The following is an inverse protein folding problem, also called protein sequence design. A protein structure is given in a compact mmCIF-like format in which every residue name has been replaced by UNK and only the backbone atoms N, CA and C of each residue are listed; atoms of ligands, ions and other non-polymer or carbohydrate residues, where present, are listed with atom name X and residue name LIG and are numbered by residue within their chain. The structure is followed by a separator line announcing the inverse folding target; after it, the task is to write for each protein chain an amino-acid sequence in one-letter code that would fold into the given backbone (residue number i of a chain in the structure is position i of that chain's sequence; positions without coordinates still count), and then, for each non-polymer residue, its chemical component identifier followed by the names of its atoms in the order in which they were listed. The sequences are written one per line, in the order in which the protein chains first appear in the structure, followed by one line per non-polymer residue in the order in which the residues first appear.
data_IF_178501985953
#
_entry.id   IF_178501985953
#
_cell.length_a   1.000
_cell.length_b   1.000
_cell.length_c   1.000
_cell.angle_alpha   90.00
_cell.angle_beta   90.00
_cell.angle_gamma   90.00
#
_symmetry.space_group_name_H-M   'P 1'
#
loop_
_entity.id
_entity.type
_entity.pdbx_description
1 polymer ?
#
# COMPACT_ATOMS: atom_id res chain seq x y z
N UNK A 1 -8.02 11.18 -14.23
CA UNK A 1 -9.43 10.63 -14.11
C UNK A 1 -9.52 9.73 -13.25
N UNK A 2 -10.81 10.01 -11.71
CA UNK A 2 -10.56 9.20 -10.66
C UNK A 2 -12.33 8.57 -11.09
N UNK A 3 -12.10 7.25 -10.27
CA UNK A 3 -13.57 6.47 -10.57
C UNK A 3 -14.28 7.21 -9.79
N UNK A 4 -15.59 7.57 -9.91
CA UNK A 4 -16.78 8.23 -9.35
C UNK A 4 -17.63 7.55 -7.85
N UNK A 5 -16.74 6.98 -6.92
CA UNK A 5 -16.89 6.71 -5.79
C UNK A 5 -16.15 7.44 -4.50
N UNK A 6 -17.31 7.83 -3.78
CA UNK A 6 -16.89 8.07 -2.25
C UNK A 6 -15.33 8.09 -1.56
N UNK A 7 -15.22 7.09 -1.60
CA UNK A 7 -13.71 6.44 -1.03
C UNK A 7 -12.72 6.95 -1.79
N UNK A 8 -13.00 7.00 -3.70
CA UNK A 8 -11.65 7.54 -3.68
C UNK A 8 -11.91 9.33 -3.94
N UNK A 9 -12.61 9.59 -3.80
CA UNK A 9 -12.16 11.27 -3.56
C UNK A 9 -11.93 11.24 -2.17
N UNK A 10 -12.28 10.71 -0.81
CA UNK A 10 -12.28 11.13 0.35
C UNK A 10 -10.41 10.31 0.60
N UNK A 11 -9.76 9.44 -0.52
CA UNK A 11 -8.24 9.36 -0.49
C UNK A 11 -7.77 10.34 -1.00
N UNK A 12 -7.91 10.74 -2.36
CA UNK A 12 -7.59 12.25 -2.75
C UNK A 12 -7.53 13.36 -2.09
N UNK A 13 -8.49 13.73 -1.31
CA UNK A 13 -8.74 15.01 -0.44
C UNK A 13 -7.91 15.21 0.66
N UNK A 14 -8.02 13.79 1.37
CA UNK A 14 -6.77 13.41 2.39
C UNK A 14 -5.49 12.97 1.91
N UNK A 15 -4.78 12.69 0.79
CA UNK A 15 -3.64 12.79 0.92
C UNK A 15 -3.25 14.05 0.30
N UNK A 16 -3.99 15.10 -0.43
CA UNK A 16 -3.65 16.40 -0.90
C UNK A 16 -3.59 17.28 0.39
N UNK A 17 -4.84 16.77 1.11
CA UNK A 17 -4.46 17.99 2.15
C UNK A 17 -3.86 17.79 3.16
N UNK A 18 -3.17 16.70 4.02
CA UNK A 18 -2.19 15.65 4.62
C UNK A 18 -0.44 16.38 3.65
N UNK A 19 -0.42 16.38 2.33
CA UNK A 19 0.68 16.73 1.71
C UNK A 19 0.76 18.55 1.48
N UNK A 20 -0.02 19.10 1.72
CA UNK A 20 -0.13 20.49 1.14
C UNK A 20 0.07 21.15 0.30
N UNK A 21 0.44 20.66 -1.06
CA UNK A 21 0.79 20.97 -1.60
C UNK A 21 0.61 20.07 -3.01
N UNK A 22 1.29 20.77 -4.71
CA UNK A 22 0.80 19.64 -5.55
C UNK A 22 1.08 18.20 -5.27
N UNK A 23 0.55 17.42 -5.81
CA UNK A 23 1.70 15.74 -6.36
C UNK A 23 2.95 16.19 -7.09
N UNK A 24 3.71 16.20 -6.82
CA UNK A 24 4.88 16.44 -7.38
C UNK A 24 5.49 14.79 -7.57
N UNK A 25 5.60 14.53 -9.25
CA UNK A 25 6.21 13.35 -10.01
C UNK A 25 7.41 13.54 -10.51
N UNK A 26 8.85 13.28 -10.05
CA UNK A 26 10.16 13.34 -10.19
C UNK A 26 10.91 11.97 -10.54
N UNK A 27 10.58 11.31 -11.69
CA UNK A 27 11.49 9.64 -11.85
C UNK A 27 12.22 10.23 -13.13
N UNK A 28 13.52 9.35 -12.95
CA UNK A 28 15.06 9.67 -13.78
C UNK A 28 14.98 8.10 -14.00
N UNK A 29 15.88 7.94 -14.87
CA UNK A 29 16.70 6.70 -15.65
C UNK A 29 17.42 7.24 -16.35
N UNK A 30 16.47 6.38 -17.79
CA UNK A 30 17.11 6.49 -19.34
C UNK A 30 16.42 7.92 -19.61
N UNK A 31 15.50 8.27 -19.61
CA UNK A 31 14.85 9.47 -19.27
C UNK A 31 14.57 9.98 -18.51
N UNK A 32 14.34 11.82 -18.34
CA UNK A 32 13.22 12.15 -16.97
C UNK A 32 12.09 12.19 -16.99
N UNK A 33 11.23 12.35 -15.96
CA UNK A 33 10.28 13.03 -16.47
C UNK A 33 10.00 13.54 -14.85
N UNK A 34 9.13 15.14 -15.05
CA UNK A 34 9.16 15.63 -14.34
C UNK A 34 7.87 16.30 -14.14
N UNK A 35 6.87 16.21 -13.41
CA UNK A 35 5.44 16.81 -13.65
C UNK A 35 4.62 17.12 -12.02
N UNK A 36 3.57 18.38 -11.96
CA UNK A 36 2.78 18.12 -10.73
C UNK A 36 1.09 17.96 -11.34
N UNK A 37 0.69 17.31 -10.36
CA UNK A 37 -0.51 17.15 -10.44
C UNK A 37 -1.28 17.45 -9.30
N UNK A 38 -2.63 18.01 -9.91
CA UNK A 38 -3.71 18.56 -8.52
C UNK A 38 -4.62 17.80 -8.04
N UNK A 39 -3.90 16.18 -8.01
CA UNK A 39 -4.83 15.04 -8.16
C UNK A 39 -3.87 13.65 -7.77
N UNK A 40 -4.48 12.28 -6.92
CA UNK A 40 -3.58 11.16 -7.20
C UNK A 40 -3.78 10.29 -7.85
N UNK A 41 -4.75 10.81 -9.32
CA UNK A 41 -4.61 9.49 -10.49
C UNK A 41 -3.57 9.16 -10.93
N UNK A 42 -2.59 10.07 -10.60
CA UNK A 42 -0.80 8.95 -11.14
C UNK A 42 -0.92 7.93 -10.07
N UNK A 43 -1.79 7.84 -9.36
CA UNK A 43 -1.64 6.01 -9.24
C UNK A 43 -2.20 5.10 -9.43
N UNK A 44 -3.10 5.74 -10.72
CA UNK A 44 -4.02 4.65 -11.62
C UNK A 44 -2.99 3.93 -12.39
N UNK A 45 -1.73 4.59 -12.84
CA UNK A 45 -0.87 3.89 -13.63
C UNK A 45 -0.20 3.06 -13.05
N UNK A 46 -0.27 2.57 -12.19
CA UNK A 46 0.52 1.70 -11.44
C UNK A 46 -0.52 0.49 -11.15
N UNK A 47 -1.18 -0.98 -11.82
CA UNK A 47 -1.54 -1.87 -11.88
C UNK A 47 -0.96 -2.91 -11.24
N UNK A 48 -1.15 -3.91 -10.90
CA UNK A 48 -0.21 -5.03 -10.09
C UNK A 48 -1.63 -6.33 -9.81
N UNK A 49 -0.72 -7.43 -9.90
CA UNK A 49 -1.21 -8.84 -9.87
C UNK A 49 -0.91 -9.00 -8.67
N UNK A 50 -1.69 -9.30 -7.79
CA UNK A 50 -1.70 -9.38 -6.61
C UNK A 50 -2.05 -11.16 -6.08
N UNK A 51 -1.19 -11.45 -5.24
CA UNK A 51 -0.65 -13.18 -4.87
C UNK A 51 -1.49 -13.00 -3.56
N UNK A 52 -2.40 -14.00 -3.29
CA UNK A 52 -3.20 -14.31 -1.67
C UNK A 52 -2.19 -16.14 -1.15
N UNK A 53 -1.48 -15.71 -0.07
CA UNK A 53 -1.04 -16.98 0.62
C UNK A 53 -2.04 -17.12 1.66
N UNK A 54 -2.97 -17.82 1.87
CA UNK A 54 -3.30 -18.17 3.18
C UNK A 54 -2.28 -18.83 4.16
N UNK A 55 -2.06 -18.87 5.35
CA UNK A 55 -0.77 -19.38 5.98
C UNK A 55 -1.89 -19.41 7.67
N UNK A 56 -1.45 -20.60 8.18
CA UNK A 56 -1.61 -20.26 9.72
C UNK A 56 -0.57 -19.04 10.50
N UNK A 57 -1.44 -18.69 11.95
CA UNK A 57 -1.23 -17.84 12.43
C UNK A 57 0.66 -17.93 12.75
N UNK A 58 1.07 -19.45 13.48
CA UNK A 58 2.57 -19.54 13.82
C UNK A 58 3.29 -20.01 12.28
N UNK A 59 2.80 -19.71 11.34
CA UNK A 59 3.91 -19.72 10.17
C UNK A 59 3.63 -18.94 9.63
N UNK A 60 3.05 -17.42 9.79
CA UNK A 60 2.70 -16.33 9.13
C UNK A 60 3.95 -15.46 9.11
N UNK A 61 5.23 -15.43 10.73
CA UNK A 61 6.41 -14.20 9.94
C UNK A 61 6.88 -14.96 9.26
N UNK A 62 7.76 -16.35 8.95
CA UNK A 62 8.06 -17.19 8.05
C UNK A 62 7.54 -16.76 6.99
N UNK A 63 6.93 -16.84 6.44
CA UNK A 63 6.19 -16.54 5.07
C UNK A 63 6.07 -15.56 4.63
N UNK A 64 6.11 -14.26 5.36
CA UNK A 64 6.29 -12.72 5.01
C UNK A 64 8.05 -12.72 5.18
N UNK A 65 8.88 -13.33 6.08
CA UNK A 65 10.29 -13.20 6.13
C UNK A 65 10.46 -13.76 4.71
N UNK A 66 10.53 -14.43 4.21
CA UNK A 66 10.66 -15.31 2.92
C UNK A 66 9.96 -14.23 1.69
N UNK A 67 9.01 -13.92 2.37
CA UNK A 67 8.37 -13.24 0.73
C UNK A 67 9.14 -11.70 0.91
N UNK A 68 9.69 -11.28 1.69
CA UNK A 68 10.58 -9.87 1.44
C UNK A 68 11.87 -10.41 1.06
N UNK A 69 12.24 -11.70 1.60
CA UNK A 69 13.90 -11.94 0.86
C UNK A 69 13.77 -12.05 -0.23
N UNK A 70 12.49 -12.59 -0.61
CA UNK A 70 12.06 -12.83 -2.83
C UNK A 70 11.90 -11.60 -3.09
N UNK A 71 11.69 -10.28 -2.66
CA UNK A 71 10.82 -9.06 -3.08
C UNK A 71 11.53 -8.34 -4.40
N UNK A 72 12.62 -8.51 -4.05
CA UNK A 72 13.87 -7.83 -4.93
C UNK A 72 14.11 -8.63 -6.70
N UNK A 73 13.96 -9.68 -5.82
CA UNK A 73 14.24 -11.14 -7.47
C UNK A 73 12.84 -11.04 -7.71
N UNK A 74 11.86 -11.10 -7.11
CA UNK A 74 10.37 -11.05 -7.80
C UNK A 74 10.14 -9.81 -8.73
N UNK A 75 10.76 -8.44 -8.29
CA UNK A 75 10.91 -7.39 -8.89
C UNK A 75 11.13 -7.03 -10.40
N UNK A 76 12.67 -7.81 -10.18
CA UNK A 76 13.34 -7.42 -11.39
C UNK A 76 13.17 -8.30 -12.34
N UNK A 77 12.71 -9.94 -11.85
CA UNK A 77 12.55 -10.66 -12.90
C UNK A 77 11.03 -10.72 -13.60
N UNK A 78 10.34 -10.02 -12.68
CA UNK A 78 8.76 -9.59 -13.39
C UNK A 78 8.69 -7.74 -14.23
N UNK A 79 9.25 -7.35 -13.87
CA UNK A 79 9.93 -5.70 -14.70
C UNK A 79 8.96 -5.42 -15.86
N UNK A 80 7.85 -4.88 -16.01
CA UNK A 80 6.98 -5.09 -17.19
C UNK A 80 6.86 -3.44 -17.40
N UNK A 81 6.98 -2.61 -16.64
CA UNK A 81 6.53 -1.16 -16.72
C UNK A 81 7.60 -0.24 -16.99
N UNK A 82 8.35 -0.02 -18.37
CA UNK A 82 9.18 0.80 -18.44
C UNK A 82 8.65 1.93 -19.21
N UNK A 83 7.57 2.21 -19.38
CA UNK A 83 7.12 3.45 -19.94
C UNK A 83 6.10 4.26 -18.65
N UNK A 84 6.18 5.79 -18.70
CA UNK A 84 5.50 6.32 -17.83
C UNK A 84 5.55 7.87 -18.24
N UNK A 85 4.08 7.88 -18.86
CA UNK A 85 3.62 9.64 -19.82
C UNK A 85 4.63 9.94 -20.95
N UNK A 86 4.97 8.42 -21.86
CA UNK A 86 5.54 8.38 -23.00
C UNK A 86 6.92 8.49 -22.86
N UNK A 87 7.94 8.65 -21.87
CA UNK A 87 8.64 8.33 -21.21
C UNK A 87 9.37 6.75 -20.80
N UNK A 88 10.63 6.41 -21.59
CA UNK A 88 11.12 5.13 -21.02
C UNK A 88 11.97 5.40 -19.64
N UNK A 89 11.68 4.93 -18.24
CA UNK A 89 12.20 5.34 -17.77
C UNK A 89 12.80 4.23 -16.53
N UNK A 90 11.87 3.41 -15.39
CA UNK A 90 12.50 2.29 -15.00
C UNK A 90 12.00 0.84 -15.50
N UNK A 91 12.95 -0.55 -15.50
CA UNK A 91 12.16 -1.01 -16.31
C UNK A 91 10.52 -1.60 -15.35
N UNK A 92 10.73 -1.41 -14.23
CA UNK A 92 9.29 -1.16 -13.35
C UNK A 92 9.09 0.42 -12.62
N UNK A 93 8.22 1.12 -13.62
CA UNK A 93 8.50 2.27 -13.39
C UNK A 93 7.43 2.66 -12.15
N UNK A 94 6.40 1.63 -12.00
CA UNK A 94 5.57 1.79 -10.93
C UNK A 94 5.71 2.38 -9.68
N UNK A 95 7.19 1.43 -8.84
CA UNK A 95 7.78 1.54 -7.66
C UNK A 95 7.85 2.99 -7.49
N UNK A 96 8.96 3.45 -8.30
CA UNK A 96 8.90 5.02 -7.81
C UNK A 96 7.81 6.05 -7.79
N UNK A 97 6.81 5.46 -9.07
CA UNK A 97 6.31 6.50 -8.72
C UNK A 97 4.46 6.75 -8.56
N UNK A 98 4.44 5.23 -7.74
CA UNK A 98 3.27 5.11 -6.83
C UNK A 98 4.12 5.51 -5.57
N UNK A 99 4.94 5.41 -5.09
CA UNK A 99 5.63 5.74 -4.00
C UNK A 99 5.72 7.38 -4.06
N UNK A 100 5.65 8.11 -5.01
CA UNK A 100 5.17 9.77 -4.88
C UNK A 100 4.26 10.16 -5.41
N UNK A 101 3.09 8.99 -6.11
CA UNK A 101 1.98 9.41 -6.12
C UNK A 101 0.97 9.63 -5.03
N UNK A 102 1.16 8.86 -4.09
CA UNK A 102 0.44 8.60 -2.70
C UNK A 102 1.28 9.15 -1.82
N UNK A 103 2.17 9.69 -1.88
CA UNK A 103 3.04 10.47 -0.69
C UNK A 103 2.24 11.28 0.21
N UNK A 104 2.34 11.16 1.22
CA UNK A 104 1.55 12.43 2.04
C UNK A 104 2.47 13.40 3.01
N UNK A 105 3.86 12.85 2.33
CA UNK A 105 4.70 13.71 3.79
C UNK A 105 5.18 14.69 2.45
N UNK A 106 5.50 15.89 3.39
CA UNK A 106 6.73 16.84 2.73
C UNK A 106 7.97 16.99 2.47
N UNK A 107 8.81 17.34 1.90
CA UNK A 107 9.97 17.51 2.04
C UNK A 107 10.86 17.32 3.40
N UNK A 108 10.16 18.29 4.01
CA UNK A 108 10.66 18.36 6.15
C UNK A 108 10.50 17.00 6.40
N UNK A 109 9.49 16.31 6.50
CA UNK A 109 9.17 15.03 6.76
C UNK A 109 9.98 13.97 6.35
N UNK A 110 10.20 13.93 5.00
CA UNK A 110 11.34 12.96 4.10
C UNK A 110 11.94 13.53 5.05
N UNK A 111 13.08 14.18 4.95
CA UNK A 111 14.39 14.72 5.74
C UNK A 111 14.42 14.18 7.35
N UNK A 112 13.47 13.96 7.75
CA UNK A 112 13.12 14.33 9.18
C UNK A 112 13.30 12.75 9.86
N UNK A 113 12.79 11.91 8.12
CA UNK A 113 12.61 10.08 8.20
C UNK A 113 11.39 9.96 8.58
N UNK A 114 10.67 10.80 8.36
CA UNK A 114 9.23 10.29 9.01
C UNK A 114 9.03 9.20 7.51
N UNK A 115 8.55 7.67 7.62
CA UNK A 115 8.22 6.95 6.97
C UNK A 115 7.14 6.87 5.78
N UNK A 116 7.13 6.51 4.71
CA UNK A 116 6.59 6.47 3.74
C UNK A 116 5.26 5.84 3.94
N UNK A 117 3.88 5.88 3.41
CA UNK A 117 3.02 4.61 3.14
C UNK A 117 3.15 3.65 2.08
N UNK A 118 3.37 3.97 1.02
CA UNK A 118 4.72 2.90 0.18
C UNK A 118 5.55 2.18 1.06
N UNK A 119 5.46 1.22 1.74
CA UNK A 119 6.56 0.82 2.55
C UNK A 119 6.81 -0.26 2.12
N UNK A 120 8.22 -0.77 2.18
CA UNK A 120 8.84 -1.87 2.29
C UNK A 120 8.86 -2.89 3.64
N UNK A 121 9.50 -1.96 4.30
CA UNK A 121 9.92 -2.85 5.73
C UNK A 121 11.25 -2.56 6.37
N UNK A 122 11.07 -2.72 7.69
CA UNK A 122 12.25 -1.82 8.24
C UNK A 122 13.23 -3.03 9.15
N UNK A 123 12.48 -4.01 8.98
CA UNK A 123 12.92 -5.56 9.69
C UNK A 123 12.16 -6.81 9.49
N UNK A 124 12.78 -7.81 9.52
CA UNK A 124 12.02 -8.82 10.13
C UNK A 124 11.22 -8.72 11.31
N UNK A 125 10.37 -9.56 10.98
CA UNK A 125 9.42 -10.10 12.20
C UNK A 125 9.33 -11.62 12.37
N UNK A 126 8.62 -11.50 13.88
CA UNK A 126 8.48 -12.59 14.71
C UNK A 126 6.94 -13.16 14.70
N UNK A 127 6.01 -11.97 14.37
CA UNK A 127 4.47 -12.59 14.28
C UNK A 127 3.88 -11.40 13.65
N UNK A 128 2.64 -11.03 12.92
CA UNK A 128 1.60 -10.69 12.26
C UNK A 128 1.34 -9.06 13.08
N UNK A 129 1.39 -9.49 14.61
CA UNK A 129 0.98 -8.33 15.19
C UNK A 129 2.26 -7.29 15.07
N UNK A 130 2.94 -7.54 15.03
CA UNK A 130 4.35 -6.68 14.50
C UNK A 130 3.96 -5.42 13.54
N UNK A 131 3.06 -5.77 12.45
CA UNK A 131 2.95 -5.02 11.37
C UNK A 131 1.91 -4.46 11.53
N UNK A 132 0.51 -4.96 12.27
CA UNK A 132 -0.30 -4.17 12.70
C UNK A 132 -0.16 -3.13 13.74
N UNK A 133 0.24 -3.51 14.60
CA UNK A 133 1.32 -2.35 15.91
C UNK A 133 1.81 -1.29 14.82
N UNK A 134 3.01 -1.76 13.67
CA UNK A 134 3.48 -1.05 13.04
C UNK A 134 2.67 0.38 12.23
N UNK A 135 1.30 -0.44 11.98
CA UNK A 135 0.16 0.58 11.08
C UNK A 135 -0.30 1.48 11.81
N UNK A 136 -0.66 1.04 13.68
CA UNK A 136 -1.22 2.20 14.10
C UNK A 136 -0.24 2.96 14.80
N UNK A 137 1.37 2.55 15.09
CA UNK A 137 2.17 3.49 15.59
C UNK A 137 2.79 4.81 14.67
N UNK A 138 2.87 4.00 13.14
CA UNK A 138 3.48 5.07 12.76
C UNK A 138 3.09 5.27 11.72
N UNK A 139 1.60 5.07 11.56
CA UNK A 139 0.66 5.96 10.18
C UNK A 139 -0.39 6.40 10.71
N UNK A 140 -0.46 7.98 10.75
CA UNK A 140 -1.82 8.48 10.83
C UNK A 140 -3.10 7.91 10.18
N UNK A 141 -4.55 7.75 10.42
CA UNK A 141 -5.70 8.04 9.43
C UNK A 141 -5.70 8.42 8.59
N UNK A 142 -5.99 7.83 7.24
CA UNK A 142 -6.37 8.85 6.33
C UNK A 142 -7.75 8.57 5.80
N UNK A 143 -8.73 7.93 6.39
CA UNK A 143 -10.15 7.50 5.84
C UNK A 143 -10.60 7.88 7.22
N UNK A 144 -12.21 9.10 7.16
CA UNK A 144 -12.60 8.84 8.35
C UNK A 144 -14.44 8.01 7.48
N UNK A 145 -13.97 6.69 7.77
CA UNK A 145 -15.09 5.97 7.77
C UNK A 145 -16.12 5.70 8.57
N UNK A 146 -17.14 5.77 8.99
CA UNK A 146 -17.83 5.72 10.15
C UNK A 146 -18.09 3.92 9.84
N UNK A 147 -17.61 3.36 11.32
CA UNK A 147 -18.17 1.49 10.99
C UNK A 147 -20.03 1.53 10.78
N UNK A 148 -20.85 1.90 11.00
CA UNK A 148 -22.21 1.98 11.23
C UNK A 148 -22.35 1.79 9.48
N UNK A 149 -21.45 3.35 8.43
CA UNK A 149 -21.27 3.27 6.97
C UNK A 149 -21.07 1.94 6.20
N UNK A 150 -19.59 1.21 6.97
CA UNK A 150 -19.06 -0.10 6.72
C UNK A 150 -19.91 -1.12 7.25
N UNK A 151 -20.98 -1.46 7.39
CA UNK A 151 -21.82 -2.10 7.75
C UNK A 151 -21.19 -3.46 8.86
N UNK A 152 -19.97 -3.38 8.93
CA UNK A 152 -19.63 -4.70 9.77
C UNK A 152 -19.97 -5.25 11.07
N UNK A 153 -20.23 -6.54 11.67
CA UNK A 153 -20.31 -6.74 12.98
C UNK A 153 -19.53 -6.55 13.80
N UNK A 154 -19.62 -6.32 15.15
CA UNK A 154 -18.76 -6.28 16.04
C UNK A 154 -17.30 -7.36 16.17
N UNK A 155 -18.17 -8.61 16.41
CA UNK A 155 -17.77 -9.73 16.58
C UNK A 155 -18.56 -10.98 16.02
N UNK A 156 -18.20 -11.84 15.26
CA UNK A 156 -18.67 -13.07 14.67
C UNK A 156 -18.13 -14.22 15.17
N UNK A 157 -19.19 -14.78 16.19
CA UNK A 157 -18.47 -15.27 17.65
C UNK A 157 -17.10 -15.17 18.16
N UNK A 158 -16.08 -15.74 17.97
CA UNK A 158 -14.80 -15.45 18.31
C UNK A 158 -13.60 -14.73 17.83
N UNK A 159 -14.38 -14.37 16.57
CA UNK A 159 -13.83 -13.36 15.50
C UNK A 159 -14.20 -11.91 15.48
N UNK A 160 -13.02 -11.13 15.79
CA UNK A 160 -13.63 -9.87 15.90
C UNK A 160 -13.37 -9.25 14.55
N UNK A 161 -14.74 -8.31 13.90
CA UNK A 161 -14.35 -7.73 12.38
C UNK A 161 -13.32 -6.57 12.42
N UNK A 162 -12.93 -5.96 13.54
CA UNK A 162 -11.77 -5.16 13.25
C UNK A 162 -11.84 -4.28 12.26
N UNK A 163 -12.68 -3.46 11.74
CA UNK A 163 -13.25 -2.43 10.92
C UNK A 163 -12.14 -1.33 10.49
N UNK A 164 -11.85 -0.72 11.97
CA UNK A 164 -10.75 0.47 11.72
C UNK A 164 -9.91 0.04 11.20
N UNK A 165 -9.12 -1.22 12.07
CA UNK A 165 -7.78 -2.14 11.62
C UNK A 165 -7.25 -2.10 10.21
N UNK A 166 -8.56 -2.83 9.91
CA UNK A 166 -8.44 -3.22 8.21
C UNK A 166 -8.64 -1.95 7.57
N UNK A 167 -9.39 -0.85 7.96
CA UNK A 167 -9.44 0.35 6.95
C UNK A 167 -8.07 0.90 6.55
N UNK A 168 -7.39 1.06 8.14
CA UNK A 168 -6.04 1.38 8.11
C UNK A 168 -5.09 0.83 7.20
N UNK A 169 -5.12 -0.62 7.75
CA UNK A 169 -4.12 -1.42 6.79
C UNK A 169 -4.28 -1.20 5.14
N UNK A 170 -5.58 -0.83 4.91
CA UNK A 170 -5.86 -0.68 3.40
C UNK A 170 -5.15 0.59 2.84
N UNK A 171 -5.06 1.38 3.94
CA UNK A 171 -4.01 2.89 3.88
C UNK A 171 -3.01 3.25 3.66
N UNK A 172 -2.20 2.02 4.12
CA UNK A 172 -0.69 1.41 4.36
C UNK A 172 -0.16 1.07 3.30
N UNK A 173 0.08 0.79 2.16
CA UNK A 173 0.64 0.58 0.98
C UNK A 173 1.81 -0.28 1.08
N UNK A 174 2.16 -1.08 1.64
CA UNK A 174 3.01 -2.20 1.59
C UNK A 174 3.12 -3.12 0.27
N UNK A 175 4.07 -3.41 0.38
CA UNK A 175 4.72 -4.35 -1.25
C UNK A 175 4.41 -6.11 -0.73
N UNK A 176 4.27 -6.51 0.45
CA UNK A 176 3.84 -7.33 1.09
C UNK A 176 2.63 -7.01 2.28
N UNK A 177 1.49 -7.13 2.13
CA UNK A 177 0.29 -6.48 2.71
C UNK A 177 -0.04 -7.78 3.68
N UNK A 178 -0.25 -7.79 5.24
CA UNK A 178 -0.75 -8.46 5.96
C UNK A 178 -2.24 -8.50 5.96
N UNK A 179 -2.90 -9.29 5.67
CA UNK A 179 -4.25 -9.22 5.68
C UNK A 179 -5.03 -10.26 6.65
N UNK A 180 -6.00 -9.66 7.97
CA UNK A 180 -6.96 -10.07 8.38
C UNK A 180 -7.98 -10.41 7.65
N UNK A 181 -8.86 -11.35 8.08
CA UNK A 181 -9.93 -11.49 7.69
C UNK A 181 -11.18 -12.21 8.63
N UNK A 182 -11.70 -11.32 9.21
CA UNK A 182 -13.06 -12.17 10.38
C UNK A 182 -13.60 -13.18 9.96
N UNK A 183 -14.32 -13.17 8.66
CA UNK A 183 -14.81 -14.10 8.22
C UNK A 183 -15.52 -15.11 8.72
N UNK A 184 -16.53 -15.63 8.46
CA UNK A 184 -18.31 -16.64 9.60
C UNK A 184 -18.19 -17.13 10.45
N UNK A 185 -17.03 -18.28 9.25
CA UNK A 185 -16.62 -19.84 9.80
C UNK A 185 -15.63 -19.41 10.47
N UNK A 186 -14.47 -19.29 9.72
CA UNK A 186 -13.31 -19.34 10.20
C UNK A 186 -12.27 -17.88 10.14
N UNK A 187 -12.13 -17.54 10.91
CA UNK A 187 -11.15 -16.13 10.78
C UNK A 187 -9.56 -17.04 10.28
N UNK A 188 -8.94 -15.86 9.13
CA UNK A 188 -7.64 -16.27 8.54
C UNK A 188 -6.93 -14.81 8.09
N UNK A 189 -5.61 -14.93 7.91
CA UNK A 189 -4.62 -14.36 8.07
C UNK A 189 -3.78 -14.52 6.53
N UNK A 190 -3.72 -14.13 5.56
CA UNK A 190 -2.97 -14.07 4.67
C UNK A 190 -1.51 -12.93 4.21
N UNK A 191 -0.72 -13.53 3.39
CA UNK A 191 0.20 -12.37 3.34
C UNK A 191 -0.35 -12.18 1.51
N UNK A 192 -0.48 -11.23 1.49
CA UNK A 192 -0.67 -10.80 0.15
C UNK A 192 0.77 -10.11 -0.58
N UNK A 193 0.68 -10.57 -1.74
CA UNK A 193 2.01 -10.11 -2.32
C UNK A 193 1.73 -9.49 -3.73
N UNK A 194 2.30 -8.06 -3.45
CA UNK A 194 2.03 -6.95 -4.50
C UNK A 194 2.83 -6.39 -4.99
N UNK A 195 3.96 -6.84 -5.49
CA UNK A 195 5.15 -6.55 -6.46
C UNK A 195 5.08 -6.99 -7.88
N UNK A 196 4.35 -7.91 -8.46
CA UNK A 196 4.12 -8.13 -9.56
C UNK A 196 3.77 -7.22 -10.42
N UNK A 197 3.89 -6.46 -11.18
CA UNK A 197 2.97 -5.68 -12.48
C UNK A 197 1.88 -6.70 -12.88
N UNK A 198 0.42 -5.95 -13.60
CA UNK A 198 -0.23 -6.95 -14.12
C UNK A 198 0.96 -7.19 -15.62
N UNK A 199 0.45 -8.04 -15.87
CA UNK A 199 0.75 -8.63 -17.44
C UNK A 199 -0.33 -8.29 -18.16
N UNK A 200 0.16 -8.29 -19.71
CA UNK A 200 -0.31 -8.36 -21.12
C UNK A 200 -1.48 -9.65 -20.84
#
# INVERSE_FOLDING_TARGET
WITDEHRYRGLNHSIMESRGELLHIDVARMESYRHDFEDISTESTCTSMQLHLQVSPNRFADAWNASQAIAGVQAAIGANSPLFMGRRLWHESRVPVFQQAIDTRTQELINQGVRPRVWFGERWITSVFDLFEENVRYFSPLLPEGRVEAGKPVMSGENPGLHYLNLQNGTVWRWNRPIYDPNGELSHIRVENRLLPAGP
#
